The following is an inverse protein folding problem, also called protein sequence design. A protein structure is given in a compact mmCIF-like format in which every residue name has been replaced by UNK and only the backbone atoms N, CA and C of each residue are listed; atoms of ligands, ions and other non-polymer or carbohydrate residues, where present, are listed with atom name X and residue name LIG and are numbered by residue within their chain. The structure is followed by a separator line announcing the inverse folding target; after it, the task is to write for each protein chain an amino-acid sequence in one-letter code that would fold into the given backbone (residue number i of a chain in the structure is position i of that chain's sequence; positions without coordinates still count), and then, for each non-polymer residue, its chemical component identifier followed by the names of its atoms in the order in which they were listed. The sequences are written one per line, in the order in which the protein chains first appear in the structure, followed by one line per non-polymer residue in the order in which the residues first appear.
data_IF_106813706396
#
_entry.id   IF_106813706396
#
_cell.length_a   1.000
_cell.length_b   1.000
_cell.length_c   1.000
_cell.angle_alpha   90.00
_cell.angle_beta   90.00
_cell.angle_gamma   90.00
#
_symmetry.space_group_name_H-M   'P 1'
#
loop_
_entity.id
_entity.type
_entity.pdbx_description
1 polymer ?
#
# COMPACT_ATOMS: atom_id res chain seq x y z
N UNK A 1 -1.61 25.60 -5.40
CA UNK A 1 -2.16 24.99 -6.38
C UNK A 1 -1.34 23.72 -6.33
N UNK A 2 -2.29 22.80 -6.24
CA UNK A 2 -1.15 21.11 -6.40
C UNK A 2 -1.15 20.32 -7.82
N UNK A 3 -0.17 20.80 -8.26
CA UNK A 3 -0.35 20.20 -9.69
C UNK A 3 -1.16 18.66 -9.95
N UNK A 4 -2.32 18.35 -10.95
CA UNK A 4 -3.10 17.48 -11.04
C UNK A 4 -3.00 16.75 -12.70
N UNK A 5 -2.94 15.14 -12.41
CA UNK A 5 -2.99 15.10 -13.24
C UNK A 5 -4.49 14.74 -14.16
N UNK A 6 -4.43 14.98 -15.53
CA UNK A 6 -6.27 14.65 -16.35
C UNK A 6 -5.90 13.43 -16.38
N UNK A 7 -7.31 13.17 -15.90
CA UNK A 7 -8.50 11.82 -16.08
C UNK A 7 -9.60 12.08 -16.68
N UNK A 8 -9.68 10.35 -17.73
CA UNK A 8 -11.02 10.33 -17.97
C UNK A 8 -11.78 9.35 -16.99
N UNK A 9 -13.04 9.80 -16.77
CA UNK A 9 -14.56 9.33 -15.96
C UNK A 9 -14.14 7.78 -16.59
N UNK A 10 -13.89 7.48 -17.22
CA UNK A 10 -14.46 6.20 -18.08
C UNK A 10 -12.96 5.34 -17.25
N UNK A 11 -11.74 5.56 -17.14
CA UNK A 11 -11.12 5.06 -16.82
C UNK A 11 -10.81 5.18 -15.28
N UNK A 12 -12.14 5.49 -14.57
CA UNK A 12 -12.31 5.36 -12.97
C UNK A 12 -13.06 4.21 -12.94
N UNK A 13 -13.27 2.63 -12.17
CA UNK A 13 -13.67 1.90 -11.83
C UNK A 13 -14.31 1.75 -10.31
N UNK A 14 -15.63 1.62 -9.82
CA UNK A 14 -15.53 1.49 -8.82
C UNK A 14 -16.35 -0.08 -8.22
N UNK A 15 -15.35 -0.42 -7.07
CA UNK A 15 -16.22 -1.73 -6.63
C UNK A 15 -17.13 -1.56 -5.44
N UNK A 16 -17.92 -2.09 -5.42
CA UNK A 16 -18.98 -2.36 -4.37
C UNK A 16 -18.80 -3.08 -3.01
N UNK A 17 -18.14 -4.51 -3.59
CA UNK A 17 -18.02 -5.11 -2.28
C UNK A 17 -16.34 -5.64 -2.05
N UNK A 18 -16.18 -6.34 -1.33
CA UNK A 18 -14.87 -6.68 -1.20
C UNK A 18 -14.63 -8.08 -1.92
N UNK A 19 -15.56 -8.95 -2.39
CA UNK A 19 -15.12 -10.11 -3.05
C UNK A 19 -15.13 -9.55 -4.80
N UNK A 20 -15.77 -8.61 -5.32
CA UNK A 20 -15.28 -7.69 -6.39
C UNK A 20 -13.81 -7.17 -6.23
N UNK A 21 -13.34 -6.66 -4.93
CA UNK A 21 -12.07 -6.16 -4.97
C UNK A 21 -11.35 -6.98 -5.26
N UNK A 22 -11.55 -7.88 -4.37
CA UNK A 22 -10.29 -9.39 -4.61
C UNK A 22 -9.91 -9.88 -5.90
N UNK A 23 -11.81 -10.26 -6.53
CA UNK A 23 -11.68 -10.84 -7.60
C UNK A 23 -11.03 -10.14 -8.57
N UNK A 24 -11.29 -8.57 -9.00
CA UNK A 24 -10.76 -7.45 -9.76
C UNK A 24 -9.13 -7.67 -9.64
N UNK A 25 -8.70 -7.91 -8.22
CA UNK A 25 -7.02 -7.63 -7.89
C UNK A 25 -6.95 -8.91 -8.74
N UNK A 26 -6.99 -10.00 -8.36
CA UNK A 26 -7.07 -11.38 -9.09
C UNK A 26 -6.86 -11.52 -10.55
N UNK A 27 -7.77 -10.55 -10.96
CA UNK A 27 -7.80 -10.57 -12.54
C UNK A 27 -6.89 -10.42 -12.89
N UNK A 28 -6.44 -8.75 -12.29
CA UNK A 28 -5.12 -7.84 -12.87
C UNK A 28 -4.19 -8.14 -12.86
N UNK A 29 -3.67 -9.37 -11.51
CA UNK A 29 -2.39 -9.89 -11.36
C UNK A 29 -2.43 -11.07 -12.49
N UNK A 30 -3.00 -11.47 -13.04
CA UNK A 30 -3.28 -12.87 -13.44
C UNK A 30 -3.14 -12.08 -15.13
N UNK A 31 -3.59 -11.15 -15.49
CA UNK A 31 -3.06 -10.91 -16.66
C UNK A 31 -2.12 -9.22 -16.88
N UNK A 32 -1.13 -8.71 -15.66
CA UNK A 32 -0.51 -7.73 -15.87
C UNK A 32 0.33 -8.73 -16.53
N UNK A 33 1.42 -7.38 -17.34
CA UNK A 33 2.15 -7.35 -18.74
C UNK A 33 3.46 -6.75 -18.07
N UNK A 34 4.10 -5.59 -17.40
CA UNK A 34 4.71 -4.98 -17.68
C UNK A 34 5.31 -5.30 -15.33
N UNK A 35 4.19 -4.89 -14.73
CA UNK A 35 4.66 -4.47 -12.88
C UNK A 35 3.62 -4.79 -12.16
N UNK A 36 3.87 -5.42 -11.49
CA UNK A 36 2.76 -5.90 -10.05
C UNK A 36 3.42 -5.08 -8.99
N UNK A 37 3.14 -3.83 -8.33
CA UNK A 37 3.70 -3.35 -7.11
C UNK A 37 2.34 -3.44 -5.61
N UNK A 38 2.83 -3.96 -5.27
CA UNK A 38 1.25 -4.53 -3.84
C UNK A 38 1.53 -3.86 -2.99
N UNK A 39 1.06 -2.97 -1.90
CA UNK A 39 1.89 -2.06 -0.78
C UNK A 39 0.29 -2.44 0.27
N UNK A 40 0.67 -3.15 1.28
CA UNK A 40 -0.30 -3.30 2.14
C UNK A 40 0.71 -2.85 3.78
N UNK A 41 -0.12 -2.33 4.86
CA UNK A 41 0.41 -2.74 6.33
C UNK A 41 0.52 -4.50 6.39
N UNK A 42 -0.24 -5.49 5.94
CA UNK A 42 -0.26 -6.82 5.99
C UNK A 42 -0.54 -8.09 4.84
N UNK A 43 -0.19 -8.57 4.49
CA UNK A 43 0.09 -9.93 3.51
C UNK A 43 -0.10 -10.92 4.62
N UNK A 44 -1.49 -11.63 4.82
CA UNK A 44 -1.57 -12.12 5.74
C UNK A 44 -1.20 -13.68 5.34
N UNK A 45 -0.81 -15.15 6.40
CA UNK A 45 -1.00 -16.00 5.82
C UNK A 45 -2.01 -16.95 6.31
N UNK A 46 -3.64 -16.15 5.65
CA UNK A 46 -4.65 -16.91 5.62
C UNK A 46 -4.95 -17.24 4.09
N UNK A 47 -6.18 -18.15 3.87
CA UNK A 47 -6.65 -18.66 2.60
C UNK A 47 -7.23 -17.27 1.65
N UNK A 48 -6.86 -15.88 1.95
CA UNK A 48 -7.35 -14.50 1.11
C UNK A 48 -5.78 -14.68 0.45
N UNK A 49 -4.77 -13.93 1.71
CA UNK A 49 -3.70 -13.84 1.43
C UNK A 49 -2.83 -14.66 1.07
N UNK A 50 -2.84 -16.43 1.38
CA UNK A 50 -2.44 -17.43 0.58
C UNK A 50 -2.46 -17.24 -1.15
N UNK A 51 -3.85 -16.99 -1.03
CA UNK A 51 -4.63 -16.86 -2.71
C UNK A 51 -4.19 -15.21 -3.56
N UNK A 52 -3.44 -14.76 -2.99
CA UNK A 52 -2.79 -13.38 -3.87
C UNK A 52 -1.41 -13.70 -3.42
N UNK A 53 -0.66 -13.93 -2.83
CA UNK A 53 0.82 -14.84 -2.77
C UNK A 53 1.22 -15.89 -4.21
N UNK A 54 0.29 -16.62 -4.39
CA UNK A 54 0.12 -17.40 -5.00
C UNK A 54 0.08 -16.97 -6.70
N UNK A 55 -1.01 -16.10 -6.35
CA UNK A 55 -1.56 -15.69 -7.98
C UNK A 55 0.08 -14.65 -8.38
N UNK A 56 0.92 -13.95 -7.52
CA UNK A 56 2.04 -13.34 -7.96
C UNK A 56 3.12 -14.52 -8.29
N UNK A 57 2.76 -15.51 -7.68
CA UNK A 57 4.12 -16.42 -7.88
C UNK A 57 3.59 -16.83 -9.54
N UNK A 58 1.89 -17.28 -9.77
CA UNK A 58 1.90 -18.19 -11.42
C UNK A 58 2.42 -16.86 -12.56
N UNK A 59 1.22 -15.57 -12.21
CA UNK A 59 1.98 -14.57 -13.02
C UNK A 59 3.49 -14.43 -13.54
N UNK A 60 4.03 -14.33 -12.64
CA UNK A 60 5.46 -14.60 -12.16
C UNK A 60 6.29 -15.35 -13.34
N UNK A 61 5.45 -16.47 -13.04
CA UNK A 61 6.48 -17.82 -13.76
C UNK A 61 5.67 -17.98 -15.32
N UNK A 62 4.51 -17.28 -15.45
CA UNK A 62 4.33 -17.44 -16.70
C UNK A 62 4.69 -16.34 -16.91
N UNK A 63 5.33 -15.18 -16.72
CA UNK A 63 5.86 -13.87 -17.70
C UNK A 63 7.07 -13.87 -16.28
N UNK A 64 8.26 -14.47 -16.97
CA UNK A 64 9.46 -14.47 -16.12
C UNK A 64 9.66 -12.71 -16.09
N UNK A 65 9.71 -11.82 -17.23
CA UNK A 65 9.81 -10.33 -17.38
C UNK A 65 9.39 -9.75 -16.29
N UNK A 66 7.82 -10.13 -15.85
CA UNK A 66 7.35 -9.39 -14.88
C UNK A 66 7.82 -8.59 -13.52
N UNK A 67 7.83 -6.98 -13.64
CA UNK A 67 8.48 -6.63 -12.50
C UNK A 67 7.52 -6.97 -11.24
N UNK A 68 7.73 -7.67 -10.26
CA UNK A 68 6.75 -8.33 -8.83
C UNK A 68 7.54 -7.70 -7.64
N UNK A 69 6.92 -7.01 -6.47
CA UNK A 69 6.97 -6.34 -5.77
C UNK A 69 6.25 -6.54 -4.78
N UNK A 70 6.65 -6.92 -3.70
CA UNK A 70 5.09 -6.74 -2.50
C UNK A 70 5.74 -5.58 -1.42
N UNK A 71 5.40 -5.02 -0.67
CA UNK A 71 5.95 -4.22 0.37
C UNK A 71 5.28 -4.29 0.92
N UNK A 72 5.33 -4.91 2.29
CA UNK A 72 4.61 -4.88 3.68
C UNK A 72 5.36 -3.89 5.01
N UNK A 73 4.77 -3.68 5.95
CA UNK A 73 5.36 -3.28 7.78
C UNK A 73 6.28 -4.46 7.79
N UNK A 74 7.64 -4.07 8.59
CA UNK A 74 8.53 -5.07 8.62
C UNK A 74 8.03 -5.63 10.29
N UNK A 75 7.66 -4.74 11.14
CA UNK A 75 7.41 -5.14 12.39
C UNK A 75 5.84 -5.72 12.45
N UNK A 76 4.86 -5.42 11.67
CA UNK A 76 3.83 -6.39 11.49
C UNK A 76 3.81 -8.02 10.51
N UNK A 77 4.65 -7.76 9.64
CA UNK A 77 4.99 -9.42 8.96
C UNK A 77 6.39 -10.07 9.66
N UNK A 78 6.83 -9.88 10.96
CA UNK A 78 7.37 -10.06 12.01
C UNK A 78 6.85 -10.82 13.23
N UNK A 79 5.80 -10.14 13.48
CA UNK A 79 5.08 -10.75 14.48
C UNK A 79 3.95 -12.01 14.28
N UNK A 80 3.95 -12.76 14.47
CA UNK A 80 3.01 -13.84 14.69
C UNK A 80 1.23 -13.51 14.86
N UNK A 81 0.54 -14.36 14.71
CA UNK A 81 -0.92 -13.54 15.01
C UNK A 81 -0.88 -13.60 16.78
N UNK A 82 -1.61 -12.72 17.63
CA UNK A 82 -2.35 -12.95 18.68
C UNK A 82 -2.14 -14.45 19.24
N UNK A 83 -1.70 -15.10 20.08
CA UNK A 83 -2.00 -16.45 20.35
C UNK A 83 -1.69 -17.50 19.53
N UNK A 84 -0.40 -17.20 18.64
CA UNK A 84 0.21 -18.08 17.59
C UNK A 84 1.40 -18.50 18.18
N UNK A 85 2.37 -19.44 17.60
CA UNK A 85 3.82 -19.59 18.53
C UNK A 85 4.61 -18.51 17.63
N UNK A 86 6.08 -17.76 18.22
CA UNK A 86 6.87 -17.07 18.22
C UNK A 86 7.41 -17.40 16.86
N UNK A 87 7.50 -18.63 16.10
CA UNK A 87 7.95 -18.88 15.16
C UNK A 87 6.92 -18.98 13.86
N UNK A 88 5.87 -18.82 13.74
CA UNK A 88 5.13 -19.03 12.86
C UNK A 88 4.52 -17.42 12.05
N UNK A 89 5.43 -16.63 11.51
CA UNK A 89 5.35 -14.79 11.33
C UNK A 89 5.13 -15.02 9.84
N UNK A 90 4.39 -13.79 9.34
CA UNK A 90 4.05 -14.03 8.01
C UNK A 90 5.48 -13.80 7.22
N UNK A 91 6.63 -13.19 7.98
CA UNK A 91 7.72 -13.22 7.21
C UNK A 91 8.79 -14.52 6.57
N UNK A 92 8.22 -15.64 7.97
CA UNK A 92 8.55 -16.76 7.52
C UNK A 92 7.73 -18.03 7.02
N UNK A 93 6.90 -17.47 6.62
CA UNK A 93 5.46 -17.74 5.48
C UNK A 93 6.31 -17.12 3.87
N UNK A 94 6.86 -15.97 3.79
CA UNK A 94 7.00 -14.92 2.96
C UNK A 94 8.36 -16.27 2.23
N UNK A 95 9.20 -17.00 3.37
CA UNK A 95 10.44 -17.18 3.26
C UNK A 95 10.43 -18.62 2.41
N UNK A 96 9.29 -19.45 3.53
CA UNK A 96 8.72 -20.65 3.01
C UNK A 96 8.50 -20.66 1.51
N UNK A 97 7.61 -19.51 1.32
CA UNK A 97 6.83 -19.40 -0.26
C UNK A 97 7.93 -19.68 -1.42
N UNK A 98 9.24 -18.51 -0.97
CA UNK A 98 10.13 -18.67 -2.01
C UNK A 98 11.05 -19.62 -1.80
N UNK A 99 10.74 -20.77 -0.85
CA UNK A 99 12.28 -22.09 -1.28
C UNK A 99 11.22 -22.92 -1.74
N UNK A 100 10.07 -23.29 -1.57
CA UNK A 100 8.83 -23.21 -2.72
C UNK A 100 8.77 -23.55 -3.94
N UNK A 101 9.33 -22.29 -4.53
CA UNK A 101 9.13 -21.61 -5.74
C UNK A 101 10.51 -21.41 -5.98
N UNK A 102 11.48 -22.31 -6.76
CA UNK A 102 12.77 -21.83 -7.33
C UNK A 102 12.70 -21.55 -8.24
N UNK A 103 13.38 -20.67 -8.23
CA UNK A 103 13.73 -19.91 -9.92
C UNK A 103 12.57 -18.75 -9.99
N UNK A 104 11.75 -18.51 -9.22
CA UNK A 104 10.40 -17.57 -9.35
C UNK A 104 10.77 -16.18 -8.62
N UNK A 105 11.53 -15.23 -8.58
CA UNK A 105 11.39 -14.41 -7.58
C UNK A 105 10.65 -13.37 -7.67
N UNK A 106 9.60 -13.40 -6.49
CA UNK A 106 8.96 -12.14 -5.77
C UNK A 106 9.70 -11.84 -4.34
N UNK A 107 10.07 -10.82 -4.56
CA UNK A 107 10.61 -9.87 -3.66
C UNK A 107 9.54 -9.30 -2.50
N UNK A 108 9.40 -9.43 -1.37
CA UNK A 108 8.81 -9.19 -0.41
C UNK A 108 9.78 -8.40 0.72
N UNK A 109 8.99 -7.12 0.95
CA UNK A 109 10.04 -6.05 1.29
C UNK A 109 9.43 -5.96 2.70
N UNK A 110 10.03 -5.61 3.53
CA UNK A 110 9.79 -4.97 5.03
C UNK A 110 10.44 -3.49 5.30
N UNK A 111 9.01 -2.93 5.11
CA UNK A 111 9.10 -1.51 5.55
C UNK A 111 8.96 -0.81 6.76
N UNK A 112 10.42 -0.60 7.68
CA UNK A 112 10.15 -0.09 9.00
C UNK A 112 9.62 1.13 9.19
N UNK A 113 8.65 1.99 9.27
CA UNK A 113 8.48 3.18 9.28
C UNK A 113 8.40 3.77 10.78
N UNK A 114 9.04 3.08 11.81
CA UNK A 114 9.28 3.61 12.75
C UNK A 114 10.46 2.20 13.70
N UNK A 115 10.60 3.19 14.56
CA UNK A 115 11.27 1.73 15.30
C UNK A 115 10.99 1.16 16.33
N UNK A 116 9.64 0.90 16.56
CA UNK A 116 8.31 0.14 16.97
C UNK A 116 7.39 0.00 16.17
N UNK A 117 6.25 -0.68 15.94
CA UNK A 117 5.18 -1.03 15.74
C UNK A 117 4.09 -0.09 16.28
N UNK A 118 4.29 0.00 17.66
CA UNK A 118 2.97 1.07 18.47
C UNK A 118 3.63 2.68 18.29
N UNK A 119 4.46 2.88 17.56
CA UNK A 119 4.71 4.13 17.24
C UNK A 119 4.76 4.77 15.64
N UNK A 120 3.94 4.20 14.81
CA UNK A 120 3.78 4.11 13.27
C UNK A 120 4.29 3.41 12.67
N UNK A 121 3.43 2.85 11.40
CA UNK A 121 3.66 1.46 10.97
C UNK A 121 3.31 2.13 9.29
N UNK A 122 3.76 1.22 8.54
CA UNK A 122 3.94 1.19 6.52
C UNK A 122 1.79 1.25 6.49
N UNK A 123 1.32 2.53 6.28
CA UNK A 123 -0.17 2.26 6.17
C UNK A 123 -0.16 3.47 4.73
N UNK A 124 0.85 2.82 4.07
CA UNK A 124 0.53 3.57 2.50
C UNK A 124 -0.32 2.27 1.75
N UNK A 125 -0.88 3.25 0.60
CA UNK A 125 -2.32 2.33 -0.19
C UNK A 125 -2.05 2.61 -1.39
N UNK A 126 -2.66 1.63 -2.47
CA UNK A 126 -2.74 1.64 -3.61
C UNK A 126 -1.54 0.74 -4.37
N UNK A 127 -2.35 -0.34 -4.94
CA UNK A 127 -1.46 -1.52 -5.37
C UNK A 127 -0.94 -0.87 -7.24
N UNK A 128 -0.34 -1.04 -7.60
CA UNK A 128 -0.11 -0.69 -8.78
C UNK A 128 0.46 -1.83 -9.39
N UNK A 129 -0.57 -1.85 -10.84
CA UNK A 129 -0.37 -3.07 -11.67
C UNK A 129 -0.55 -2.73 -12.94
N UNK A 130 0.06 -2.76 -13.91
CA UNK A 130 0.90 -1.80 -15.10
C UNK A 130 0.82 -0.36 -15.03
N UNK A 131 -0.43 0.01 -16.11
CA UNK A 131 -1.12 1.40 -16.02
C UNK A 131 -2.09 1.83 -15.11
N UNK A 132 -2.24 1.18 -14.31
CA UNK A 132 -3.59 1.16 -13.21
C UNK A 132 -3.16 0.82 -11.40
N UNK A 133 -3.91 2.51 -11.02
CA UNK A 133 -3.85 1.97 -9.81
C UNK A 133 -5.30 1.41 -8.94
N UNK A 134 -5.14 0.52 -8.58
CA UNK A 134 -6.19 -0.19 -7.50
C UNK A 134 -6.01 0.26 -6.52
N UNK A 135 -7.03 1.43 -5.74
CA UNK A 135 -7.02 2.11 -4.47
C UNK A 135 -7.89 1.58 -3.39
N UNK A 136 -7.42 1.00 -1.81
CA UNK A 136 -8.40 0.95 -1.18
C UNK A 136 -7.58 0.95 0.09
N UNK A 137 -8.50 1.32 1.44
CA UNK A 137 -7.90 1.14 2.36
C UNK A 137 -7.74 -0.60 3.33
N UNK A 138 -8.15 -1.42 2.60
CA UNK A 138 -8.54 -2.35 2.94
C UNK A 138 -6.64 -3.15 2.87
N UNK A 139 -6.23 -4.30 3.91
CA UNK A 139 -5.09 -5.20 4.02
C UNK A 139 -5.32 -6.09 3.32
N UNK A 140 -4.41 -7.30 2.91
CA UNK A 140 -4.70 -8.40 2.58
C UNK A 140 -4.70 -9.88 3.36
N UNK A 141 -6.23 -9.63 4.07
CA UNK A 141 -6.34 -11.30 5.22
C UNK A 141 -7.75 -11.59 4.38
N UNK A 142 -8.13 -12.50 4.95
CA UNK A 142 -9.36 -13.19 4.77
C UNK A 142 -10.50 -12.39 4.89
N UNK A 143 -10.67 -11.25 5.66
CA UNK A 143 -11.88 -10.66 6.12
C UNK A 143 -11.60 -9.13 5.37
N UNK A 144 -10.85 -8.96 4.75
CA UNK A 144 -10.64 -7.39 4.06
C UNK A 144 -11.35 -8.32 2.68
N UNK A 145 -10.78 -9.22 1.83
CA UNK A 145 -11.00 -10.00 0.57
C UNK A 145 -12.12 -10.47 0.74
N UNK A 146 -12.92 -10.70 1.93
CA UNK A 146 -14.52 -11.35 2.19
C UNK A 146 -14.04 -12.87 1.44
N UNK A 147 -13.28 -13.32 2.25
CA UNK A 147 -12.55 -15.14 1.59
C UNK A 147 -13.90 -16.16 2.69
N UNK A 148 -14.43 -15.30 3.73
CA UNK A 148 -15.54 -16.15 4.36
C UNK A 148 -17.02 -15.16 4.80
N UNK A 149 -17.65 -15.69 5.43
CA UNK A 149 -19.13 -14.90 5.86
C UNK A 149 -18.58 -14.08 6.99
N UNK A 150 -16.97 -13.71 7.28
CA UNK A 150 -17.32 -12.46 8.25
C UNK A 150 -16.28 -11.66 6.74
N UNK A 151 -16.37 -10.45 6.86
CA UNK A 151 -16.25 -9.38 5.76
C UNK A 151 -15.86 -7.46 6.78
N UNK A 152 -15.09 -7.00 6.18
CA UNK A 152 -14.97 -5.70 6.59
C UNK A 152 -15.41 -5.03 4.80
N UNK A 153 -16.35 -3.89 4.67
CA UNK A 153 -16.51 -3.05 3.94
C UNK A 153 -15.29 -1.79 3.96
N UNK A 154 -14.60 -1.48 2.62
CA UNK A 154 -13.83 -0.42 2.55
C UNK A 154 -14.04 0.46 1.33
N UNK A 155 -13.71 1.52 0.56
CA UNK A 155 -14.14 1.74 -0.43
C UNK A 155 -13.05 1.53 -1.77
N UNK A 156 -13.58 1.13 -2.15
CA UNK A 156 -12.63 0.34 -3.91
C UNK A 156 -12.43 0.81 -4.93
N UNK A 157 -11.53 1.12 -5.48
CA UNK A 157 -11.76 2.23 -7.30
C UNK A 157 -10.43 1.64 -7.51
N UNK A 158 -10.32 1.41 -9.11
CA UNK A 158 -9.24 0.99 -9.81
C UNK A 158 -9.44 2.61 -11.00
N UNK A 159 -8.44 3.05 -10.83
CA UNK A 159 -7.47 4.21 -11.07
C UNK A 159 -7.00 3.66 -12.68
N UNK A 160 -7.33 3.84 -13.92
CA UNK A 160 -6.63 3.26 -14.95
C UNK A 160 -5.72 4.91 -15.44
N UNK A 161 -4.75 4.89 -15.29
CA UNK A 161 -3.79 6.09 -15.57
C UNK A 161 -2.05 5.93 -15.30
N UNK A 162 -1.59 5.54 -16.37
CA UNK A 162 -0.16 5.12 -16.46
C UNK A 162 0.87 6.40 -16.13
N UNK A 163 0.58 7.80 -16.11
CA UNK A 163 1.46 8.93 -15.78
C UNK A 163 1.19 8.57 -14.00
N UNK A 164 0.33 8.85 -13.81
CA UNK A 164 -0.01 8.57 -12.11
C UNK A 164 0.83 7.20 -11.39
N UNK A 165 0.69 6.01 -12.45
CA UNK A 165 0.86 4.74 -11.79
C UNK A 165 2.48 4.83 -11.54
N UNK A 166 3.23 5.64 -12.84
CA UNK A 166 4.61 5.77 -12.99
C UNK A 166 4.90 6.36 -11.91
N UNK A 167 4.31 7.50 -11.90
CA UNK A 167 5.14 8.49 -10.82
C UNK A 167 4.77 8.07 -8.90
N UNK A 168 3.78 7.25 -8.77
CA UNK A 168 3.64 6.52 -7.59
C UNK A 168 4.68 5.32 -7.55
N UNK A 169 4.85 4.51 -8.77
CA UNK A 169 6.28 3.51 -8.67
C UNK A 169 7.29 3.62 -8.42
N UNK A 170 7.79 5.09 -9.31
CA UNK A 170 9.16 5.04 -8.98
C UNK A 170 9.01 6.05 -7.63
N UNK A 171 8.39 6.21 -7.18
CA UNK A 171 8.15 7.02 -5.66
C UNK A 171 8.68 6.01 -4.84
N UNK A 172 7.99 4.84 -5.04
CA UNK A 172 7.69 3.99 -4.11
C UNK A 172 9.00 3.04 -4.25
N UNK A 173 9.63 2.86 -5.57
CA UNK A 173 11.32 2.30 -5.80
C UNK A 173 12.20 3.45 -5.10
N UNK A 174 12.24 4.28 -5.88
CA UNK A 174 13.20 5.84 -4.98
C UNK A 174 13.02 5.65 -3.44
N UNK A 175 11.99 5.49 -2.83
CA UNK A 175 11.94 5.90 -1.11
C UNK A 175 11.50 4.43 -0.38
N UNK A 176 11.33 3.48 -0.84
CA UNK A 176 10.39 2.96 -0.29
C UNK A 176 11.53 1.36 -0.26
N UNK A 177 11.55 0.89 -1.81
CA UNK A 177 12.62 -0.08 -1.51
C UNK A 177 13.94 -0.15 -1.34
N UNK A 178 14.31 1.34 -1.71
CA UNK A 178 15.76 1.51 -1.49
C UNK A 178 16.27 2.56 -0.09
N UNK A 179 14.99 2.46 0.68
CA UNK A 179 15.12 3.14 1.93
C UNK A 179 16.14 2.41 3.15
N UNK A 180 16.67 2.87 3.87
CA UNK A 180 17.57 2.76 4.97
C UNK A 180 17.13 1.69 6.02
N UNK A 181 17.20 0.68 6.09
CA UNK A 181 16.67 -0.72 7.02
C UNK A 181 15.67 -1.14 6.46
N UNK A 182 14.92 -0.98 5.00
CA UNK A 182 14.24 -1.93 4.36
C UNK A 182 14.97 -3.14 3.84
N UNK A 183 14.87 -4.18 3.94
CA UNK A 183 14.75 -6.05 3.86
C UNK A 183 13.75 -6.60 3.42
N UNK A 184 14.75 -7.63 2.63
CA UNK A 184 13.81 -8.45 2.25
C UNK A 184 12.96 -9.89 3.00
N UNK A 185 11.93 -9.35 3.24
CA UNK A 185 11.45 -11.02 4.35
C UNK A 185 11.40 -12.35 3.82
N UNK A 186 11.09 -12.44 2.21
CA UNK A 186 11.42 -13.70 1.86
C UNK A 186 12.88 -14.47 1.30
N UNK A 187 13.50 -13.76 2.23
CA UNK A 187 15.05 -14.25 2.95
C UNK A 187 15.49 -14.29 4.10
N UNK A 188 16.24 -15.98 4.73
CA UNK A 188 16.28 -16.75 5.47
C UNK A 188 17.01 -15.42 6.42
N UNK A 189 18.44 -14.65 6.13
CA UNK A 189 19.39 -13.49 6.28
C UNK A 189 18.15 -12.10 7.30
N UNK A 190 16.89 -12.32 7.19
CA UNK A 190 16.41 -11.24 8.06
C UNK A 190 17.00 -10.19 9.07
N UNK A 191 17.58 -9.14 9.19
CA UNK A 191 18.05 -8.55 10.76
C UNK A 191 17.62 -8.27 11.55
N UNK A 192 17.12 -8.54 12.70
CA UNK A 192 16.84 -8.56 13.73
C UNK A 192 16.24 -6.89 14.33
N UNK A 193 15.71 -6.27 14.46
CA UNK A 193 14.82 -4.77 14.57
C UNK A 193 16.18 -3.96 15.77
N UNK A 194 16.68 -4.54 16.92
CA UNK A 194 17.81 -3.91 17.22
C UNK A 194 19.18 -3.45 16.44
N UNK A 195 19.19 -4.30 15.45
CA UNK A 195 20.60 -4.26 14.37
C UNK A 195 19.92 -3.08 13.59
N UNK A 196 19.02 -2.81 12.90
CA UNK A 196 18.52 -1.66 11.96
C UNK A 196 18.20 -0.46 12.80
N UNK A 197 17.64 -0.85 14.06
CA UNK A 197 17.33 0.93 14.46
C UNK A 197 17.96 2.12 14.27
N UNK A 198 19.00 1.90 14.10
CA UNK A 198 19.95 3.22 13.47
C UNK A 198 19.26 3.57 12.60
N UNK A 199 19.16 2.90 11.50
CA UNK A 199 19.00 2.80 9.99
C UNK A 199 17.28 3.40 10.26
N UNK A 200 16.67 2.84 10.74
CA UNK A 200 15.16 3.19 10.56
C UNK A 200 14.86 4.68 11.52
N UNK A 201 15.75 4.52 12.26
CA UNK A 201 15.57 6.36 12.33
C UNK A 201 16.11 7.51 11.30
N UNK A 202 17.11 7.30 10.77
CA UNK A 202 17.57 8.46 9.65
C UNK A 202 16.60 8.02 8.74
N UNK A 203 15.99 6.96 8.08
CA UNK A 203 15.08 6.67 7.23
C UNK A 203 13.64 7.26 7.05
N UNK A 204 13.27 7.46 8.87
CA UNK A 204 12.15 8.15 9.12
C UNK A 204 12.45 9.79 8.99
N UNK A 205 13.10 10.22 9.13
CA UNK A 205 13.70 11.60 8.90
C UNK A 205 13.70 11.73 7.45
N UNK A 206 14.74 11.04 6.18
CA UNK A 206 14.18 11.16 4.79
C UNK A 206 13.26 11.07 4.77
N UNK A 207 12.05 10.13 5.13
CA UNK A 207 11.10 10.19 4.81
C UNK A 207 9.68 11.51 4.94
N UNK A 208 10.38 12.32 5.92
CA UNK A 208 9.09 13.09 6.52
C UNK A 208 8.30 14.28 5.59
N UNK A 209 9.67 14.89 4.33
CA UNK A 209 9.86 15.46 3.53
C UNK A 209 9.44 15.04 1.91
N UNK A 210 9.39 13.80 1.74
CA UNK A 210 9.26 13.18 0.78
C UNK A 210 7.73 13.35 -0.24
N UNK A 211 7.40 13.91 -0.90
CA UNK A 211 6.33 13.88 -1.64
C UNK A 211 6.74 13.21 -3.16
N UNK A 212 5.25 13.21 -3.83
CA UNK A 212 5.65 13.10 -4.83
C UNK A 212 5.76 14.48 -5.92
N UNK A 213 7.02 14.15 -6.74
CA UNK A 213 7.08 15.10 -7.94
C UNK A 213 6.81 15.11 -9.03
N UNK A 214 6.15 16.05 -10.31
CA UNK A 214 5.10 15.69 -11.02
C UNK A 214 4.77 16.89 -12.21
N UNK A 215 4.76 17.50 -13.13
CA UNK A 215 3.97 18.42 -13.60
C UNK A 215 2.63 17.74 -13.82
N UNK A 216 1.98 19.12 -13.53
CA UNK A 216 0.62 18.71 -13.66
C UNK A 216 0.39 18.60 -15.38
N UNK A 217 -1.00 17.78 -15.91
CA UNK A 217 -1.31 18.10 -17.19
C UNK A 217 -2.70 18.75 -17.53
N UNK A 218 -3.81 18.40 -16.02
CA UNK A 218 -5.36 18.72 -16.36
C UNK A 218 -5.11 20.16 -16.12
N UNK A 219 -6.33 21.03 -17.22
CA UNK A 219 -6.34 22.21 -17.58
C UNK A 219 -7.29 22.50 -16.10
N UNK A 220 -7.67 23.45 -16.36
CA UNK A 220 -8.68 24.27 -14.85
C UNK A 220 -10.45 23.52 -14.58
N UNK A 221 -10.84 23.02 -15.94
CA UNK A 221 -12.09 22.59 -16.32
C UNK A 221 -12.45 20.71 -15.94
N UNK A 222 -10.91 20.42 -16.24
CA UNK A 222 -10.99 18.99 -16.42
C UNK A 222 -11.18 18.23 -15.39
N UNK A 223 -11.55 17.29 -15.00
CA UNK A 223 -11.77 16.03 -14.28
C UNK A 223 -9.63 15.58 -14.01
N UNK A 224 -9.54 15.48 -12.77
CA UNK A 224 -8.25 15.56 -12.95
C UNK A 224 -7.87 14.55 -11.07
N UNK A 225 -6.47 13.97 -11.37
CA UNK A 225 -6.40 13.60 -9.86
C UNK A 225 -5.32 13.74 -9.55
N UNK A 226 -4.67 13.84 -8.25
CA UNK A 226 -3.75 14.59 -7.54
C UNK A 226 -2.88 13.32 -6.43
N UNK A 227 -2.24 12.47 -7.06
CA UNK A 227 -1.62 11.65 -5.67
C UNK A 227 -0.86 12.30 -4.79
N UNK A 228 -1.39 11.59 -3.65
CA UNK A 228 -0.50 12.67 -2.78
C UNK A 228 0.50 11.19 -1.58
N UNK A 229 0.91 11.84 -1.14
CA UNK A 229 2.01 10.58 -0.06
C UNK A 229 2.09 11.42 1.40
N UNK A 230 1.61 10.84 2.52
CA UNK A 230 1.51 11.60 4.00
C UNK A 230 3.01 10.93 5.14
N UNK A 231 3.64 11.18 5.33
CA UNK A 231 4.20 10.82 6.27
C UNK A 231 4.38 11.48 7.57
N UNK A 232 3.65 11.50 8.69
CA UNK A 232 4.12 12.19 9.63
C UNK A 232 2.98 13.48 9.71
N UNK A 233 3.10 13.90 10.35
CA UNK A 233 1.92 15.37 10.92
C UNK A 233 1.75 16.47 9.95
N UNK A 234 3.20 16.70 9.27
CA UNK A 234 3.43 17.94 8.75
C UNK A 234 3.25 17.55 7.31
N UNK A 235 3.01 16.49 6.73
CA UNK A 235 2.91 15.91 5.23
C UNK A 235 2.28 16.82 4.68
N UNK A 236 1.98 16.84 3.39
CA UNK A 236 1.39 17.41 2.26
C UNK A 236 -0.06 17.07 2.27
N UNK A 237 -0.32 15.99 2.03
CA UNK A 237 -1.24 15.10 2.35
C UNK A 237 -1.88 15.51 3.54
N UNK A 238 -1.66 15.70 4.86
CA UNK A 238 -2.42 16.38 6.10
C UNK A 238 -2.67 17.71 5.95
N UNK A 239 -2.03 18.94 5.29
CA UNK A 239 -2.11 19.92 4.86
C UNK A 239 -3.43 19.99 3.78
N UNK A 240 -3.17 18.87 2.81
CA UNK A 240 -4.23 19.29 1.81
C UNK A 240 -5.57 18.63 2.66
N UNK A 241 -5.53 17.89 3.48
CA UNK A 241 -7.21 17.45 4.16
C UNK A 241 -7.76 18.63 5.28
N UNK A 242 -6.24 19.05 5.80
CA UNK A 242 -7.08 20.31 6.73
C UNK A 242 -7.42 21.70 5.98
N UNK A 243 -6.64 21.63 5.00
CA UNK A 243 -7.19 22.93 4.25
C UNK A 243 -8.52 22.95 3.32
N UNK A 244 -8.48 21.37 3.54
CA UNK A 244 -9.71 20.91 2.23
C UNK A 244 -11.38 21.00 2.86
N UNK A 245 -11.30 20.46 4.15
CA UNK A 245 -12.11 20.65 5.23
C UNK A 245 -13.35 21.67 5.49
N UNK A 246 -12.66 23.18 5.74
CA UNK A 246 -13.00 24.30 5.65
C UNK A 246 -13.59 24.76 4.83
N UNK A 247 -13.45 24.32 3.42
CA UNK A 247 -14.29 24.29 2.35
C UNK A 247 -15.19 24.10 1.99
N UNK A 248 -15.87 23.17 3.37
CA UNK A 248 -17.37 22.62 2.38
C UNK A 248 -17.97 23.89 3.14
N UNK A 249 -19.04 24.20 2.23
CA UNK A 249 -19.95 25.17 1.88
C UNK A 249 -21.26 24.59 2.56
N UNK A 250 -21.57 23.29 1.95
CA UNK A 250 -22.94 22.21 2.31
C UNK A 250 -22.94 21.51 2.81
N UNK A 251 -21.62 20.70 2.72
CA UNK A 251 -21.98 19.37 3.54
C UNK A 251 -20.45 18.58 3.50
N UNK A 252 -19.95 18.39 4.69
CA UNK A 252 -18.93 17.33 4.71
C UNK A 252 -19.04 15.97 5.50
N UNK A 253 -18.86 14.76 4.72
CA UNK A 253 -18.95 13.66 4.93
C UNK A 253 -17.88 12.85 5.25
N UNK A 254 -17.51 12.41 6.40
CA UNK A 254 -16.51 11.37 7.15
C UNK A 254 -16.94 10.05 7.16
N UNK A 255 -16.08 8.95 6.55
CA UNK A 255 -16.40 7.79 6.63
C UNK A 255 -15.21 7.14 7.39
N UNK A 256 -15.27 6.89 8.50
CA UNK A 256 -13.75 6.06 9.28
C UNK A 256 -14.35 5.52 10.21
N UNK A 257 -14.10 4.27 10.52
CA UNK A 257 -14.07 3.18 11.42
C UNK A 257 -13.02 3.59 13.36
N UNK A 258 -12.70 4.91 12.78
CA UNK A 258 -11.54 5.38 13.90
C UNK A 258 -12.10 7.05 14.51
N UNK A 259 -12.88 7.80 15.17
CA UNK A 259 -13.13 8.81 15.33
C UNK A 259 -11.97 9.36 15.70
N UNK A 260 -10.69 9.22 15.76
CA UNK A 260 -9.15 9.85 16.54
C UNK A 260 -8.86 10.80 16.14
N UNK A 261 -9.87 12.03 15.26
CA UNK A 261 -8.75 13.38 14.81
C UNK A 261 -7.98 14.23 15.31
N UNK A 262 -6.61 14.58 15.12
CA UNK A 262 -6.04 15.66 15.78
C UNK A 262 -7.12 16.45 16.69
N UNK A 263 -6.80 17.46 17.19
CA UNK A 263 -7.75 18.88 17.71
C UNK A 263 -7.89 20.14 17.15
N UNK A 264 -6.76 19.90 16.32
CA UNK A 264 -6.40 20.91 15.09
C UNK A 264 -7.84 20.17 13.86
N UNK A 265 -7.93 19.32 13.50
CA UNK A 265 -8.74 18.70 12.87
C UNK A 265 -10.39 18.95 13.22
N UNK A 266 -10.64 18.51 14.52
CA UNK A 266 -11.69 18.63 15.40
C UNK A 266 -12.20 19.81 15.10
N UNK A 267 -11.68 20.84 15.38
CA UNK A 267 -11.77 22.39 15.20
C UNK A 267 -12.49 22.24 14.18
N UNK A 268 -12.17 22.01 13.16
CA UNK A 268 -12.37 22.37 11.92
C UNK A 268 -13.74 21.77 11.65
N UNK A 269 -14.79 20.76 12.39
CA UNK A 269 -15.86 20.02 12.00
C UNK A 269 -16.86 21.00 12.95
N UNK A 270 -16.24 21.77 13.60
CA UNK A 270 -17.36 22.19 14.95
C UNK A 270 -17.96 23.77 14.74
#
# INVERSE_FOLDING_TARGET
QLPKLSQSVDDVEFFYAPAEFREALLTRIAHATQRICIIALYLEQDDGGKGILQALYDAKRQRPELDVRVLVDWHRAQRGRIGAAASNTNADWYCRMANENPGVDIPVYGVPINTREALGVLHFKGFIIDDCVLYSGASLNDVYLHQHDKYRYDRYQCIRNGKMADIMFDWVDNNLVQGRGVNRLDRPDRPRSPEIKNDIRQYRQELRDRSYHFVGTAGDEELSVTPLVGLGKSSLLNKTIFHLMPCAEHKLTICTPYFNLPAVLVRNII
#
